data_IF_398481889894
#
_entry.id   IF_398481889894
#
_cell.length_a   1.000
_cell.length_b   1.000
_cell.length_c   1.000
_cell.angle_alpha   90.00
_cell.angle_beta   90.00
_cell.angle_gamma   90.00
#
_symmetry.space_group_name_H-M   'P 1'
#
loop_
_entity.id
_entity.type
_entity.pdbx_description
1 polymer ?
#
# COMPACT_ATOMS: atom_id res chain seq x y z
N UNK A 1 87.55 34.74 15.86
CA UNK A 1 86.04 34.36 15.03
C UNK A 1 85.81 32.86 15.24
N UNK A 2 84.66 32.88 15.30
CA UNK A 2 83.18 32.84 14.48
C UNK A 2 83.92 31.09 13.45
N UNK A 3 83.01 30.22 14.02
CA UNK A 3 81.67 29.95 13.86
C UNK A 3 81.49 28.23 14.54
N UNK A 4 80.30 28.07 15.77
CA UNK A 4 79.67 26.84 15.60
C UNK A 4 78.51 26.46 14.87
N UNK A 5 78.62 25.29 14.15
CA UNK A 5 77.47 24.60 13.33
C UNK A 5 76.62 23.51 14.14
N UNK A 6 76.02 23.66 14.71
CA UNK A 6 74.60 22.67 15.47
C UNK A 6 73.93 22.31 14.59
N UNK A 7 73.77 20.88 14.24
CA UNK A 7 73.21 20.21 13.25
C UNK A 7 72.18 19.89 14.33
N UNK A 8 71.23 20.43 14.17
CA UNK A 8 69.90 20.22 14.55
C UNK A 8 69.07 18.85 13.74
N UNK A 9 69.14 17.50 13.81
CA UNK A 9 68.58 16.78 12.89
C UNK A 9 66.59 16.52 13.09
N UNK A 10 65.88 17.08 12.51
CA UNK A 10 64.31 17.04 12.67
C UNK A 10 64.11 15.90 12.58
N UNK A 11 62.91 15.08 13.56
CA UNK A 11 62.09 13.95 13.07
C UNK A 11 61.46 14.14 12.42
N UNK A 12 61.02 14.01 10.98
CA UNK A 12 60.06 13.84 10.60
C UNK A 12 58.70 12.86 10.77
N UNK A 13 57.51 13.52 11.55
CA UNK A 13 56.58 12.86 11.67
C UNK A 13 55.91 12.60 10.08
N UNK A 14 56.33 11.17 9.81
CA UNK A 14 55.21 10.37 8.83
C UNK A 14 54.07 10.49 9.30
N UNK A 15 52.74 11.42 9.00
CA UNK A 15 51.35 11.57 9.21
C UNK A 15 50.55 10.48 7.88
N UNK A 16 50.70 9.44 8.25
CA UNK A 16 49.63 8.51 7.35
C UNK A 16 48.25 8.78 6.84
N UNK A 17 48.20 9.18 5.32
CA UNK A 17 46.57 9.55 4.90
C UNK A 17 45.55 8.20 6.28
N UNK A 18 44.55 8.92 6.48
CA UNK A 18 43.32 8.37 6.89
C UNK A 18 42.77 8.58 6.01
N UNK A 19 42.39 6.74 5.48
CA UNK A 19 41.61 6.59 4.21
C UNK A 19 40.46 6.17 4.80
N UNK A 20 39.61 7.84 5.01
CA UNK A 20 37.96 7.48 5.45
C UNK A 20 37.33 6.71 3.74
N UNK A 21 36.74 5.78 4.50
CA UNK A 21 36.34 4.92 3.74
C UNK A 21 34.63 5.17 3.64
N UNK A 22 34.05 5.91 2.50
CA UNK A 22 33.23 6.52 2.32
C UNK A 22 31.55 5.48 3.11
N UNK A 23 31.44 5.91 4.62
CA UNK A 23 30.58 5.73 5.00
C UNK A 23 29.27 5.69 4.29
N UNK A 24 28.55 4.42 3.97
CA UNK A 24 27.28 4.30 3.24
C UNK A 24 26.11 5.29 3.62
N UNK A 25 26.28 6.41 3.24
CA UNK A 25 25.04 7.10 3.31
C UNK A 25 23.76 6.22 3.00
N UNK A 26 22.82 6.39 3.70
CA UNK A 26 21.75 5.48 4.09
C UNK A 26 21.11 5.77 1.93
N UNK A 27 21.30 4.42 1.61
CA UNK A 27 21.29 4.52 0.04
C UNK A 27 19.74 4.87 -0.88
N UNK A 28 19.14 4.83 -2.19
CA UNK A 28 18.04 5.28 -2.53
C UNK A 28 17.16 4.26 -2.53
N UNK A 29 16.48 4.57 -1.45
CA UNK A 29 15.50 3.07 -0.70
C UNK A 29 14.98 2.49 -1.29
N UNK A 30 14.95 1.05 -1.20
CA UNK A 30 15.34 -0.59 -2.04
C UNK A 30 13.77 0.43 -3.61
N UNK A 31 14.14 -0.08 -4.95
CA UNK A 31 12.99 0.47 -5.59
C UNK A 31 11.93 -0.12 -5.53
N UNK A 32 11.78 -1.48 -4.90
CA UNK A 32 10.21 -1.98 -4.62
C UNK A 32 9.68 -1.69 -3.46
N UNK A 33 10.32 -0.75 -2.64
CA UNK A 33 9.68 0.16 -2.20
C UNK A 33 8.58 1.07 -2.18
N UNK A 34 9.83 1.99 -2.81
CA UNK A 34 9.55 3.08 -3.63
C UNK A 34 8.26 2.65 -4.81
N UNK A 35 8.23 1.40 -5.30
CA UNK A 35 7.12 0.81 -6.46
C UNK A 35 5.76 1.00 -5.71
N UNK A 36 6.03 0.35 -4.48
CA UNK A 36 4.45 -0.02 -3.56
C UNK A 36 4.38 1.08 -3.18
N UNK A 37 4.97 1.95 -2.04
CA UNK A 37 4.52 3.04 -1.62
C UNK A 37 3.60 4.27 -2.63
N UNK A 38 4.41 3.93 -4.11
CA UNK A 38 3.05 4.62 -4.87
C UNK A 38 1.99 3.85 -5.47
N UNK A 39 2.40 2.91 -5.80
CA UNK A 39 0.86 1.89 -5.49
C UNK A 39 -0.10 2.04 -4.81
N UNK A 40 0.55 2.02 -3.47
CA UNK A 40 -0.80 2.04 -2.20
C UNK A 40 -1.36 3.76 -2.18
N UNK A 41 -0.12 5.02 -2.84
CA UNK A 41 -1.25 5.86 -2.78
C UNK A 41 -1.64 6.30 -4.06
N UNK A 42 -1.86 5.60 -4.91
CA UNK A 42 -2.71 5.34 -6.12
C UNK A 42 -3.92 4.64 -5.75
N UNK A 43 -3.64 3.78 -5.25
CA UNK A 43 -5.19 3.18 -4.23
C UNK A 43 -6.03 3.43 -3.34
N UNK A 44 -5.14 4.31 -2.72
CA UNK A 44 -5.90 5.30 -1.99
C UNK A 44 -6.53 6.66 -2.76
N UNK A 45 -5.92 7.26 -3.41
CA UNK A 45 -6.61 7.96 -3.93
C UNK A 45 -7.94 7.78 -5.13
N UNK A 46 -7.74 6.45 -5.86
CA UNK A 46 -9.12 6.05 -6.81
C UNK A 46 -10.05 5.85 -5.99
N UNK A 47 -10.15 4.84 -4.54
CA UNK A 47 -10.67 4.84 -3.09
C UNK A 47 -11.22 5.65 -3.24
N UNK A 48 -10.77 7.16 -2.40
CA UNK A 48 -11.43 8.26 -2.30
C UNK A 48 -12.04 8.88 -3.03
N UNK A 49 -11.48 8.40 -4.70
CA UNK A 49 -12.06 9.57 -5.46
C UNK A 49 -13.54 9.05 -5.54
N UNK A 50 -13.65 7.30 -5.99
CA UNK A 50 -14.93 6.84 -5.55
C UNK A 50 -15.98 6.93 -4.29
N UNK A 51 -15.23 6.87 -3.20
CA UNK A 51 -16.20 7.55 -2.05
C UNK A 51 -17.04 8.81 -2.29
N UNK A 52 -15.80 9.71 -2.54
CA UNK A 52 -16.34 11.08 -2.65
C UNK A 52 -17.08 11.29 -3.73
N UNK A 53 -17.47 10.83 -5.01
CA UNK A 53 -18.41 10.43 -5.41
C UNK A 53 -19.93 9.68 -4.98
N UNK A 54 -19.93 9.04 -4.26
CA UNK A 54 -20.93 8.64 -3.41
C UNK A 54 -21.39 9.69 -2.51
N UNK A 55 -20.95 9.92 -1.70
CA UNK A 55 -20.62 11.11 -0.92
C UNK A 55 -21.49 12.71 -1.43
N UNK A 56 -21.35 12.69 -2.52
CA UNK A 56 -21.51 13.78 -3.06
C UNK A 56 -20.66 15.26 -2.54
N UNK A 57 -19.46 14.97 -2.50
CA UNK A 57 -18.18 15.67 -1.98
C UNK A 57 -17.74 15.82 -3.40
N UNK A 58 -17.47 15.14 -4.56
CA UNK A 58 -17.30 15.39 -5.42
C UNK A 58 -18.30 15.30 -6.74
N UNK A 59 -18.26 16.17 -7.65
CA UNK A 59 -19.48 15.70 -8.86
C UNK A 59 -19.64 14.05 -9.53
N UNK A 60 -19.94 13.07 -9.97
CA UNK A 60 -20.06 11.95 -9.98
C UNK A 60 -20.05 12.00 -11.61
N UNK A 61 -18.74 11.70 -12.06
CA UNK A 61 -18.45 11.43 -13.49
C UNK A 61 -18.68 9.58 -13.74
N UNK A 62 -19.31 9.50 -14.70
CA UNK A 62 -18.63 7.86 -15.52
C UNK A 62 -17.64 6.92 -15.64
N UNK A 63 -16.89 8.46 -16.33
CA UNK A 63 -15.59 8.28 -16.86
C UNK A 63 -14.46 8.01 -15.94
N UNK A 64 -14.41 8.95 -14.91
CA UNK A 64 -13.80 9.33 -13.71
C UNK A 64 -14.35 8.05 -12.77
N UNK A 65 -15.11 7.70 -12.04
CA UNK A 65 -15.89 6.77 -11.37
C UNK A 65 -15.05 5.18 -12.44
N UNK A 66 -15.20 5.02 -13.88
CA UNK A 66 -14.34 4.04 -14.38
C UNK A 66 -12.92 3.89 -14.00
N UNK A 67 -12.30 5.01 -14.15
CA UNK A 67 -11.09 5.64 -14.56
C UNK A 67 -10.24 4.82 -12.83
N UNK A 68 -11.27 5.30 -11.94
CA UNK A 68 -10.66 5.25 -10.31
C UNK A 68 -10.88 3.58 -9.95
N UNK A 69 -12.00 3.05 -10.37
CA UNK A 69 -12.15 1.57 -10.32
C UNK A 69 -10.88 0.90 -11.14
N UNK A 70 -10.53 1.00 -12.37
CA UNK A 70 -9.69 0.33 -12.90
C UNK A 70 -8.81 0.30 -12.43
N UNK A 71 -8.05 1.53 -11.89
CA UNK A 71 -6.76 1.63 -11.21
C UNK A 71 -6.99 1.11 -10.08
N UNK A 72 -8.26 1.30 -8.98
CA UNK A 72 -7.76 0.12 -7.95
C UNK A 72 -7.90 -1.58 -7.98
N UNK A 73 -8.85 -1.97 -9.60
CA UNK A 73 -8.91 -3.03 -9.46
C UNK A 73 -6.83 -3.49 -10.03
N UNK A 74 -6.10 -2.38 -10.93
CA UNK A 74 -5.10 -2.93 -11.44
C UNK A 74 -3.58 -3.11 -10.26
N UNK A 75 -4.36 -1.91 -9.16
CA UNK A 75 -2.97 -1.93 -8.55
C UNK A 75 -3.29 -3.22 -7.11
N UNK A 76 -4.52 -3.63 -7.12
CA UNK A 76 -4.77 -4.46 -6.08
C UNK A 76 -4.71 -6.19 -6.67
N UNK A 77 -4.65 -6.21 -7.92
CA UNK A 77 -3.96 -7.15 -8.92
C UNK A 77 -2.59 -7.54 -8.43
N UNK A 78 -1.72 -6.71 -8.55
CA UNK A 78 -0.44 -6.88 -8.64
C UNK A 78 -0.46 -7.06 -6.85
N UNK A 79 -0.76 -6.48 -6.01
CA UNK A 79 -0.41 -6.13 -4.66
C UNK A 79 0.51 -7.30 -3.84
N UNK A 80 0.13 -8.05 -4.14
CA UNK A 80 1.41 -9.42 -3.60
C UNK A 80 2.68 -9.53 -4.08
N UNK A 81 2.96 -9.01 -5.57
CA UNK A 81 3.83 -9.36 -5.94
C UNK A 81 4.37 -8.15 -5.59
N UNK A 82 4.10 -6.98 -5.17
CA UNK A 82 4.97 -5.67 -4.59
C UNK A 82 5.29 -5.74 -3.01
N UNK A 83 5.41 -7.28 -2.47
CA UNK A 83 5.91 -7.75 -1.27
C UNK A 83 6.96 -8.54 -1.13
N UNK A 84 8.15 -8.71 -1.96
CA UNK A 84 8.47 -9.83 -1.88
C UNK A 84 9.40 -10.36 -0.65
N UNK A 85 10.07 -11.46 -0.57
CA UNK A 85 10.68 -11.78 0.72
C UNK A 85 11.91 -10.94 1.17
N UNK A 86 12.41 -10.52 2.36
CA UNK A 86 12.88 -9.81 2.71
C UNK A 86 13.20 -8.46 2.81
N UNK A 87 12.00 -8.09 2.03
CA UNK A 87 11.75 -6.59 1.39
C UNK A 87 11.43 -5.33 2.44
N UNK A 88 10.86 -6.07 3.85
CA UNK A 88 10.34 -5.59 4.95
C UNK A 88 11.07 -5.36 5.98
N UNK A 89 10.22 -4.18 6.21
CA UNK A 89 10.73 -3.55 7.81
C UNK A 89 11.28 -2.14 7.05
N UNK A 90 11.90 -1.11 8.11
CA UNK A 90 12.52 0.10 8.02
C UNK A 90 13.28 -0.14 6.20
N UNK A 91 13.68 0.84 5.69
CA UNK A 91 12.52 2.24 5.39
C UNK A 91 11.36 1.54 4.98
N UNK A 92 11.02 0.78 4.98
CA UNK A 92 9.37 0.47 4.61
C UNK A 92 8.33 0.40 5.84
N UNK A 93 7.09 0.91 5.06
CA UNK A 93 6.42 0.59 7.02
C UNK A 93 5.82 -0.69 7.00
N UNK A 94 5.87 -1.81 5.74
CA UNK A 94 5.00 -3.46 5.96
C UNK A 94 6.08 -3.93 6.80
N UNK A 95 5.58 -4.36 8.00
CA UNK A 95 5.91 -5.07 8.78
C UNK A 95 6.11 -6.14 8.53
N UNK A 96 7.59 -7.44 9.26
CA UNK A 96 8.50 -8.24 9.04
C UNK A 96 6.99 -9.59 8.71
N UNK A 97 6.18 -9.20 9.89
CA UNK A 97 4.87 -10.27 10.07
C UNK A 97 3.91 -10.69 8.88
N UNK A 98 4.42 -9.95 7.57
CA UNK A 98 4.01 -9.87 6.24
C UNK A 98 4.25 -11.42 6.00
N UNK A 99 5.72 -11.56 6.05
CA UNK A 99 6.79 -13.17 5.94
C UNK A 99 6.26 -13.79 6.77
N UNK A 100 5.96 -13.60 8.11
CA UNK A 100 5.23 -15.04 9.35
C UNK A 100 4.02 -15.21 9.05
N UNK A 101 3.28 -14.28 8.51
CA UNK A 101 2.01 -14.83 8.03
C UNK A 101 1.58 -14.45 6.68
N UNK A 102 2.30 -14.63 5.81
CA UNK A 102 2.13 -15.05 4.45
C UNK A 102 0.96 -15.53 4.00
N UNK A 103 0.46 -16.51 3.69
CA UNK A 103 -1.11 -16.69 3.53
C UNK A 103 -2.28 -15.70 3.87
N UNK A 104 -2.55 -15.30 4.94
CA UNK A 104 -2.89 -14.64 5.48
C UNK A 104 -3.00 -13.43 4.90
N UNK A 105 -1.79 -12.44 4.54
CA UNK A 105 -1.57 -11.37 3.91
C UNK A 105 -2.22 -11.46 2.34
N UNK A 106 -1.99 -12.59 1.57
CA UNK A 106 -2.54 -12.50 0.06
C UNK A 106 -3.57 -13.37 0.48
N UNK A 107 -4.00 -14.11 1.26
CA UNK A 107 -6.07 -13.71 1.45
C UNK A 107 -6.28 -12.73 1.67
N UNK A 108 -5.94 -11.88 1.83
CA UNK A 108 -6.00 -10.10 2.30
C UNK A 108 -6.37 -9.96 0.76
N UNK A 109 -5.49 -9.60 0.60
CA UNK A 109 -4.98 -8.99 -0.67
C UNK A 109 -5.55 -9.34 -2.14
N UNK A 110 -6.00 -10.82 -1.94
CA UNK A 110 -6.47 -11.75 -3.00
C UNK A 110 -8.33 -11.03 -2.95
N UNK A 111 -8.57 -11.08 -1.82
CA UNK A 111 -9.79 -10.68 -1.56
C UNK A 111 -10.33 -9.51 -1.88
N UNK A 112 -9.24 -8.00 -1.78
CA UNK A 112 -9.31 -7.25 -2.15
C UNK A 112 -9.36 -6.69 -3.41
N UNK A 113 -8.49 -8.20 -4.08
CA UNK A 113 -8.41 -8.17 -5.63
C UNK A 113 -9.63 -8.06 -6.46
N UNK A 114 -10.32 -9.04 -5.89
CA UNK A 114 -12.00 -10.03 -6.02
C UNK A 114 -12.91 -8.88 -6.28
N UNK A 115 -12.82 -8.06 -5.05
CA UNK A 115 -13.65 -7.29 -4.74
C UNK A 115 -13.88 -5.98 -5.26
N UNK A 116 -12.38 -5.32 -6.01
CA UNK A 116 -11.71 -4.34 -7.18
C UNK A 116 -12.15 -5.07 -8.51
N UNK A 117 -12.09 -6.05 -8.78
CA UNK A 117 -12.64 -6.82 -10.37
C UNK A 117 -13.88 -6.73 -10.23
N UNK A 118 -14.74 -6.53 -9.39
CA UNK A 118 -16.28 -6.67 -9.55
C UNK A 118 -16.49 -5.26 -9.64
N UNK A 119 -15.58 -4.39 -9.16
CA UNK A 119 -16.04 -2.97 -8.96
C UNK A 119 -16.37 -2.61 -10.32
N UNK A 120 -14.60 -2.91 -10.96
CA UNK A 120 -14.35 -2.13 -12.18
C UNK A 120 -15.38 -2.77 -13.55
N UNK A 121 -15.69 -4.05 -13.45
CA UNK A 121 -16.77 -4.78 -13.91
C UNK A 121 -18.15 -3.73 -13.84
N UNK A 122 -18.44 -3.52 -12.80
CA UNK A 122 -20.36 -2.56 -12.47
C UNK A 122 -19.32 -1.39 -13.33
N UNK A 123 -18.18 -0.35 -12.74
CA UNK A 123 -17.68 0.69 -13.33
C UNK A 123 -17.79 1.04 -15.17
N UNK A 124 -17.59 -0.09 -15.54
CA UNK A 124 -17.48 -0.65 -17.31
C UNK A 124 -18.68 -0.27 -17.36
N UNK A 125 -19.74 -0.28 -16.78
CA UNK A 125 -21.39 -0.11 -17.55
C UNK A 125 -21.82 1.03 -16.47
N UNK A 126 -21.32 1.99 -16.36
CA UNK A 126 -21.87 3.04 -15.31
C UNK A 126 -23.03 3.63 -15.89
N UNK A 127 -23.75 4.22 -15.08
CA UNK A 127 -25.05 4.95 -15.27
C UNK A 127 -24.71 6.39 -15.73
N UNK A 128 -25.18 7.20 -16.24
CA UNK A 128 -24.78 8.33 -16.69
C UNK A 128 -25.44 9.29 -14.72
N UNK A 129 -25.94 8.99 -14.31
CA UNK A 129 -25.77 9.31 -12.72
C UNK A 129 -25.80 8.03 -11.66
N UNK A 130 -25.66 8.40 -10.44
CA UNK A 130 -25.37 7.10 -9.19
C UNK A 130 -27.15 7.06 -8.93
N UNK A 131 -27.52 5.79 -9.60
CA UNK A 131 -28.51 5.15 -9.19
C UNK A 131 -28.89 4.43 -7.96
N UNK A 132 -30.34 4.61 -7.67
CA UNK A 132 -30.70 3.14 -6.36
C UNK A 132 -29.75 1.72 -6.16
N UNK A 133 -29.81 1.50 -7.37
CA UNK A 133 -28.60 -0.15 -7.22
C UNK A 133 -27.52 -0.05 -6.86
N UNK A 134 -26.89 1.07 -7.40
CA UNK A 134 -24.80 1.51 -6.67
C UNK A 134 -25.14 2.08 -5.48
N UNK A 135 -26.22 2.12 -4.79
CA UNK A 135 -25.94 2.41 -3.32
C UNK A 135 -25.98 1.03 -2.29
N UNK A 136 -25.42 0.97 -1.20
CA UNK A 136 -25.86 0.00 -0.27
C UNK A 136 -26.87 0.74 0.85
N UNK A 137 -27.91 0.11 0.12
CA UNK A 137 -29.66 -0.14 0.81
C UNK A 137 -29.52 -1.37 1.95
N UNK A 138 -29.69 -0.66 3.29
CA UNK A 138 -30.30 -1.87 4.26
C UNK A 138 -28.95 -1.87 5.17
N UNK A 139 -29.51 -2.38 6.32
CA UNK A 139 -29.11 -2.15 7.58
C UNK A 139 -27.81 -3.17 7.42
N UNK A 140 -26.11 -3.43 8.18
CA UNK A 140 -25.42 -3.92 7.56
C UNK A 140 -25.74 -5.38 7.90
N UNK A 141 -25.88 -6.30 6.83
CA UNK A 141 -26.14 -7.57 6.91
C UNK A 141 -24.39 -8.04 7.30
N UNK A 142 -24.64 -8.07 8.33
CA UNK A 142 -23.42 -8.42 9.40
C UNK A 142 -22.51 -8.19 9.27
N UNK A 143 -22.49 -6.92 9.79
CA UNK A 143 -20.57 -6.48 10.08
C UNK A 143 -19.90 -7.17 11.22
N UNK A 144 -19.97 -9.13 10.73
CA UNK A 144 -19.38 -10.17 11.56
C UNK A 144 -17.86 -9.57 11.00
N UNK A 145 -16.95 -8.90 12.16
CA UNK A 145 -15.52 -9.23 12.23
C UNK A 145 -15.04 -10.62 11.27
N UNK A 146 -13.95 -10.52 10.45
CA UNK A 146 -12.96 -11.73 9.84
C UNK A 146 -12.67 -12.94 11.28
N UNK A 147 -12.84 -12.40 12.30
CA UNK A 147 -12.94 -12.94 13.35
C UNK A 147 -14.08 -13.78 14.04
N UNK A 148 -15.49 -13.85 13.36
CA UNK A 148 -16.36 -14.27 13.67
C UNK A 148 -16.97 -15.28 12.20
N UNK A 149 -16.12 -15.19 11.43
CA UNK A 149 -16.56 -16.32 9.81
C UNK A 149 -17.34 -17.66 10.67
N UNK A 150 -19.16 -18.25 10.42
CA UNK A 150 -18.67 -19.59 10.96
C UNK A 150 -18.47 -20.08 9.68
N UNK A 151 -17.72 -21.17 10.16
CA UNK A 151 -17.11 -22.42 9.34
C UNK A 151 -17.97 -22.99 8.11
N UNK A 152 -18.09 -22.76 6.81
CA UNK A 152 -19.28 -23.31 5.68
C UNK A 152 -20.04 -22.10 4.97
N UNK A 153 -20.28 -21.05 6.06
CA UNK A 153 -21.03 -19.92 5.06
C UNK A 153 -20.17 -19.67 4.13
N UNK A 154 -21.14 -19.81 2.89
CA UNK A 154 -20.81 -19.23 1.12
C UNK A 154 -20.13 -18.00 1.57
N UNK A 155 -19.34 -17.19 0.56
CA UNK A 155 -18.92 -15.89 1.14
C UNK A 155 -19.84 -15.58 -0.10
N UNK A 156 -20.72 -14.17 0.31
CA UNK A 156 -21.61 -13.49 -0.70
C UNK A 156 -21.06 -13.17 -2.26
N UNK A 157 -21.32 -13.29 -3.23
CA UNK A 157 -21.00 -13.41 -4.99
C UNK A 157 -20.85 -11.84 -4.73
N UNK A 158 -19.59 -11.08 -5.11
CA UNK A 158 -19.63 -9.90 -5.71
C UNK A 158 -19.90 -9.22 -6.40
N UNK A 159 -20.32 -9.85 -7.61
CA UNK A 159 -21.11 -9.43 -8.80
C UNK A 159 -22.41 -9.19 -8.29
N UNK A 160 -22.79 -9.71 -7.39
CA UNK A 160 -24.05 -9.35 -6.99
C UNK A 160 -24.78 -8.06 -6.17
N UNK A 161 -22.92 -7.53 -5.47
CA UNK A 161 -23.16 -6.33 -4.63
C UNK A 161 -23.67 -5.01 -5.42
N UNK A 162 -24.10 -4.45 -5.00
CA UNK A 162 -24.01 -2.81 -4.87
C UNK A 162 -21.99 -1.98 -5.41
N UNK A 163 -22.10 -1.41 -6.05
CA UNK A 163 -20.82 -0.69 -6.20
C UNK A 163 -20.35 0.26 -4.88
N UNK A 164 -20.99 0.81 -4.54
CA UNK A 164 -20.98 1.39 -2.66
C UNK A 164 -20.66 0.52 -1.88
N UNK A 165 -21.62 -0.30 -1.51
CA UNK A 165 -21.04 -1.43 -0.97
C UNK A 165 -19.67 -2.54 -1.36
N UNK A 166 -19.24 -2.68 -2.37
CA UNK A 166 -17.86 -3.26 -2.73
C UNK A 166 -16.65 -2.35 -2.46
N UNK A 167 -17.12 -1.21 -2.14
CA UNK A 167 -15.61 0.24 -1.99
C UNK A 167 -15.88 0.09 -0.61
N UNK A 168 -17.30 -0.43 -0.07
CA UNK A 168 -16.99 -0.25 1.58
C UNK A 168 -15.89 -1.28 1.99
N UNK A 169 -16.73 -2.67 1.60
CA UNK A 169 -15.87 -4.09 1.81
C UNK A 169 -14.40 -4.12 1.71
N UNK A 170 -13.79 -3.06 0.63
CA UNK A 170 -12.68 -2.84 -0.08
C UNK A 170 -11.47 -2.00 0.89
N UNK A 171 -12.32 -0.45 1.61
CA UNK A 171 -12.12 -0.25 2.58
C UNK A 171 -11.90 -1.03 3.88
N UNK A 172 -12.84 -1.56 4.48
CA UNK A 172 -12.85 -2.30 5.70
C UNK A 172 -11.24 -3.17 5.66
N UNK A 173 -10.97 -4.32 4.27
CA UNK A 173 -10.13 -5.24 4.20
C UNK A 173 -8.63 -4.10 4.13
N UNK A 174 -8.32 -2.57 3.83
CA UNK A 174 -7.31 -2.42 4.16
C UNK A 174 -6.91 -1.63 5.34
N UNK A 175 -8.61 -1.76 5.68
CA UNK A 175 -7.88 -1.11 7.69
C UNK A 175 -7.49 -2.58 8.08
N UNK A 176 -8.04 -3.65 7.73
CA UNK A 176 -7.75 -5.03 8.60
C UNK A 176 -6.55 -5.62 7.88
N UNK A 177 -5.61 -5.32 6.88
CA UNK A 177 -4.73 -5.47 6.28
C UNK A 177 -3.60 -4.56 7.35
N UNK A 178 -4.12 -3.03 6.64
CA UNK A 178 -3.12 -1.98 7.72
C UNK A 178 -2.86 -2.22 9.00
N UNK A 179 -3.84 -2.79 10.25
CA UNK A 179 -3.82 -2.67 11.67
C UNK A 179 -3.14 -3.82 11.95
N UNK A 180 -2.60 -5.09 10.99
CA UNK A 180 -1.92 -6.42 10.77
C UNK A 180 -0.52 -5.89 10.57
N UNK A 181 -0.17 -5.73 9.46
CA UNK A 181 1.04 -5.90 8.60
C UNK A 181 1.53 -4.47 8.10
N UNK A 182 0.79 -3.22 8.30
CA UNK A 182 1.62 -1.87 8.08
C UNK A 182 1.92 -0.99 9.67
N UNK A 183 2.65 -0.65 10.07
CA UNK A 183 3.37 0.10 11.36
C UNK A 183 2.69 1.10 11.36
N UNK A 184 1.95 1.26 12.41
CA UNK A 184 1.70 2.85 12.38
C UNK A 184 2.91 4.03 12.49
N UNK A 185 2.03 5.43 11.85
CA UNK A 185 2.30 6.44 12.28
C UNK A 185 2.30 6.84 13.25
N UNK A 186 3.20 7.22 14.56
CA UNK A 186 3.19 7.69 15.60
C UNK A 186 3.16 9.40 15.31
#
# INVERSE_FOLDING_TARGET
MRVRVVVAAAMLALAGPLILAPSSAAGPGDPVVAARQASMKEMAAAARAIAEMFDRKRAYEPAAFKQAADTLNARAGALIGEFPHGTLGAPSAAMPEIDDARPEFEALARHIGRLADALAAKAGNAPAAITADMRMTGPPMDGGSLLGKRPGAAEADPAKMPAEHLLHLILQDCTSCHSKFRRKTE
#
